data_IF_162696780646
#
_entry.id   IF_162696780646
#
_cell.length_a   1.000
_cell.length_b   1.000
_cell.length_c   1.000
_cell.angle_alpha   90.00
_cell.angle_beta   90.00
_cell.angle_gamma   90.00
#
_symmetry.space_group_name_H-M   'P 1'
#
loop_
_entity.id
_entity.type
_entity.pdbx_description
1 polymer ?
#
# COMPACT_ATOMS: atom_id res chain seq x y z
N UNK A 1 -24.91 1.77 -6.52
CA UNK A 1 -23.76 1.38 -6.73
C UNK A 1 -23.26 1.33 -5.15
N UNK A 2 -22.36 0.29 -4.99
CA UNK A 2 -21.65 0.20 -3.56
C UNK A 2 -20.88 1.15 -3.48
N UNK A 3 -20.07 2.24 -2.51
CA UNK A 3 -19.83 3.20 -2.00
C UNK A 3 -18.57 2.81 -1.16
N UNK A 4 -18.65 1.41 -1.06
CA UNK A 4 -17.78 0.65 0.03
C UNK A 4 -16.51 0.33 -0.83
N UNK A 5 -15.07 0.03 -0.80
CA UNK A 5 -14.54 -0.91 -1.75
C UNK A 5 -14.63 -1.87 -1.39
N UNK A 6 -13.79 -3.01 -2.55
CA UNK A 6 -14.06 -4.51 -2.32
C UNK A 6 -12.71 -5.08 -1.27
N UNK A 7 -12.07 -4.18 -0.82
CA UNK A 7 -11.22 -4.37 0.02
C UNK A 7 -11.50 -4.54 1.16
N UNK A 8 -10.74 -5.83 2.04
CA UNK A 8 -10.81 -6.57 3.25
C UNK A 8 -9.54 -5.77 4.33
N UNK A 9 -9.92 -4.83 4.93
CA UNK A 9 -9.05 -4.16 6.09
C UNK A 9 -9.09 -4.28 7.44
N UNK A 10 -8.27 -5.07 7.89
CA UNK A 10 -8.13 -5.16 9.42
C UNK A 10 -7.12 -4.52 9.90
N UNK A 11 -7.44 -3.71 10.80
CA UNK A 11 -6.44 -2.55 11.49
C UNK A 11 -5.76 -2.97 12.39
N UNK A 12 -6.90 -3.83 13.63
CA UNK A 12 -5.47 -4.36 14.65
C UNK A 12 -4.63 -4.86 14.20
N UNK A 13 -3.46 -5.21 14.90
CA UNK A 13 -2.26 -5.70 15.06
C UNK A 13 -2.48 -7.51 14.76
N UNK A 14 -2.37 -7.89 14.08
CA UNK A 14 -1.84 -9.48 13.91
C UNK A 14 -0.86 -10.10 14.90
N UNK A 15 0.30 -9.53 15.22
CA UNK A 15 1.19 -9.99 16.10
C UNK A 15 1.38 -9.08 16.91
N UNK A 16 1.35 -9.76 18.12
CA UNK A 16 1.81 -8.92 19.48
C UNK A 16 3.90 -9.16 19.87
N UNK A 17 4.04 -7.72 20.33
CA UNK A 17 4.85 -8.19 20.67
C UNK A 17 6.27 -9.33 20.69
N UNK A 18 7.17 -9.96 20.54
CA UNK A 18 7.62 -11.34 20.71
C UNK A 18 7.05 -12.36 19.70
N UNK A 19 6.01 -12.16 19.36
CA UNK A 19 5.58 -12.79 18.10
C UNK A 19 6.30 -13.15 16.70
N UNK A 20 6.35 -14.31 16.45
CA UNK A 20 7.04 -14.51 15.46
C UNK A 20 6.00 -14.03 14.05
N UNK A 21 6.72 -13.08 12.95
CA UNK A 21 5.60 -12.64 12.02
C UNK A 21 6.19 -13.75 10.84
N UNK A 22 4.76 -14.02 10.25
CA UNK A 22 5.58 -14.74 9.02
C UNK A 22 4.46 -14.67 8.10
N UNK A 23 4.93 -13.42 6.95
CA UNK A 23 3.54 -12.87 6.35
C UNK A 23 3.79 -14.24 5.31
N UNK A 24 4.07 -14.64 4.67
CA UNK A 24 3.68 -15.60 4.19
C UNK A 24 2.83 -16.62 4.02
N UNK A 25 2.45 -17.00 5.47
CA UNK A 25 1.13 -17.61 5.86
C UNK A 25 0.19 -16.69 5.36
N UNK A 26 0.11 -15.66 5.97
CA UNK A 26 -1.09 -14.89 6.08
C UNK A 26 -1.20 -14.84 4.66
N UNK A 27 -0.45 -14.21 3.69
CA UNK A 27 -0.14 -13.88 2.62
C UNK A 27 -1.30 -14.99 1.58
N UNK A 28 -0.48 -16.06 1.69
CA UNK A 28 -0.78 -17.44 1.02
C UNK A 28 -2.39 -17.68 1.00
N UNK A 29 -3.05 -17.29 2.15
CA UNK A 29 -4.70 -17.82 2.94
C UNK A 29 -5.54 -16.74 2.41
N UNK A 30 -4.89 -15.36 1.53
CA UNK A 30 -6.28 -14.35 1.49
C UNK A 30 -5.65 -13.85 0.28
N UNK A 31 -7.12 -13.20 -0.21
CA UNK A 31 -7.33 -13.12 -1.41
C UNK A 31 -7.57 -11.59 -1.72
N UNK A 32 -6.96 -10.94 -2.61
CA UNK A 32 -7.18 -9.51 -3.16
C UNK A 32 -8.56 -9.01 -3.26
N UNK A 33 -8.72 -7.81 -3.18
CA UNK A 33 -7.93 -6.90 -2.12
C UNK A 33 -7.79 -6.91 -0.45
N UNK A 34 -6.69 -7.27 -0.03
CA UNK A 34 -6.65 -7.53 1.49
C UNK A 34 -5.42 -6.33 2.26
N UNK A 35 -5.62 -6.18 3.24
CA UNK A 35 -4.38 -5.15 3.52
C UNK A 35 -5.19 -5.34 5.20
N UNK A 36 -4.01 -5.99 5.67
CA UNK A 36 -3.70 -6.39 7.42
C UNK A 36 -2.65 -5.45 7.93
N UNK A 37 -2.84 -5.13 9.00
CA UNK A 37 -1.72 -4.09 10.11
C UNK A 37 -1.40 -5.56 10.89
N UNK A 38 -0.17 -6.03 10.55
CA UNK A 38 0.91 -7.37 10.97
C UNK A 38 1.38 -7.09 12.48
N UNK A 39 2.09 -5.33 12.49
CA UNK A 39 2.32 -5.14 13.58
C UNK A 39 2.67 -3.94 14.27
N UNK A 40 2.82 -3.48 15.22
CA UNK A 40 3.07 -2.00 15.49
C UNK A 40 4.75 -1.98 16.24
N UNK A 41 5.25 -0.69 15.94
CA UNK A 41 7.06 -0.18 16.41
C UNK A 41 6.50 0.80 16.71
N UNK A 42 6.34 1.32 17.69
CA UNK A 42 6.16 2.42 17.99
C UNK A 42 4.49 3.43 17.72
N UNK A 43 4.85 4.66 16.96
CA UNK A 43 3.50 4.83 16.02
C UNK A 43 3.38 4.61 14.93
N UNK A 44 4.53 3.72 14.21
CA UNK A 44 4.13 3.16 13.06
C UNK A 44 3.67 1.68 12.69
N UNK A 45 3.31 1.14 11.86
CA UNK A 45 2.48 0.08 11.94
C UNK A 45 2.86 -0.72 10.40
N UNK A 46 3.28 -1.70 10.22
CA UNK A 46 3.82 -2.47 9.21
C UNK A 46 2.66 -3.45 8.54
N UNK A 47 1.94 -3.07 7.51
CA UNK A 47 0.75 -3.50 6.67
C UNK A 47 1.47 -4.44 6.12
N UNK A 48 0.09 -5.55 5.96
CA UNK A 48 0.36 -6.77 4.62
C UNK A 48 -0.57 -6.31 3.54
N UNK A 49 -0.38 -6.21 2.25
CA UNK A 49 -1.47 -5.97 1.62
C UNK A 49 -1.30 -7.27 0.47
N UNK A 50 -2.40 -7.33 -0.33
CA UNK A 50 -2.52 -8.12 -1.53
C UNK A 50 -3.44 -7.62 -2.54
N UNK A 51 -2.69 -7.30 -3.27
CA UNK A 51 -3.43 -6.18 -4.32
C UNK A 51 -3.76 -7.55 -5.54
N UNK A 52 -4.32 -6.65 -6.36
CA UNK A 52 -4.34 -7.03 -8.11
C UNK A 52 -5.44 -6.28 -8.94
N UNK A 53 -4.98 -5.65 -9.48
CA UNK A 53 -5.85 -4.69 -10.34
C UNK A 53 -5.11 -2.81 -9.68
N UNK A 54 -6.65 -2.05 -10.38
CA UNK A 54 -6.48 -0.85 -10.06
C UNK A 54 -7.16 -0.16 -8.75
N UNK A 55 -5.78 0.57 -7.75
CA UNK A 55 -6.44 1.16 -6.78
C UNK A 55 -7.19 2.78 -7.39
N UNK A 56 -7.85 3.07 -6.18
CA UNK A 56 -7.97 4.50 -6.25
C UNK A 56 -6.97 5.62 -6.13
N UNK A 57 -7.15 6.65 -7.41
CA UNK A 57 -6.52 7.99 -6.91
C UNK A 57 -6.86 8.50 -5.28
N UNK A 58 -5.60 8.66 -4.58
CA UNK A 58 -5.56 9.04 -3.37
C UNK A 58 -4.42 9.89 -2.73
N UNK A 59 -4.27 10.74 -2.30
CA UNK A 59 -3.25 10.70 -1.27
C UNK A 59 -3.39 10.82 0.08
N UNK A 60 -2.26 11.28 0.94
CA UNK A 60 -2.24 11.28 2.84
C UNK A 60 -1.77 12.75 2.80
N UNK A 61 -2.11 13.92 3.50
CA UNK A 61 -1.69 14.76 3.37
C UNK A 61 -0.57 15.01 4.75
N UNK A 62 -0.45 14.30 5.49
CA UNK A 62 0.11 14.49 6.73
C UNK A 62 1.37 13.51 6.95
N UNK A 63 1.07 12.28 6.10
CA UNK A 63 2.30 11.31 6.30
C UNK A 63 3.10 10.19 5.16
N UNK A 64 4.03 9.96 5.47
CA UNK A 64 4.41 9.54 4.11
C UNK A 64 4.41 8.25 4.25
N UNK A 65 4.12 7.12 3.64
CA UNK A 65 4.13 5.81 3.36
C UNK A 65 5.16 4.96 2.39
N UNK A 66 5.92 4.40 3.20
CA UNK A 66 6.89 3.48 2.72
C UNK A 66 6.38 1.83 2.14
N UNK A 67 6.04 1.47 0.43
CA UNK A 67 6.25 0.39 0.09
C UNK A 67 6.83 0.12 -0.06
N UNK A 68 7.00 -1.88 -0.18
CA UNK A 68 7.99 -2.46 -0.30
C UNK A 68 7.54 -4.09 -1.22
N UNK A 69 7.78 -4.30 -2.53
CA UNK A 69 6.74 -5.44 -2.78
C UNK A 69 7.83 -6.55 -2.60
N UNK A 70 7.37 -7.58 -1.59
CA UNK A 70 7.57 -8.84 -1.88
C UNK A 70 7.50 -10.01 -2.64
N UNK A 71 6.51 -10.33 -3.67
CA UNK A 71 6.19 -11.06 -4.86
C UNK A 71 5.11 -9.94 -5.86
N UNK A 72 5.56 -10.25 -7.25
CA UNK A 72 4.66 -9.92 -7.70
C UNK A 72 5.08 -8.25 -8.10
N UNK A 73 4.36 -7.57 -8.83
CA UNK A 73 5.01 -5.85 -9.63
C UNK A 73 4.07 -5.16 -8.93
N UNK A 74 4.72 -4.21 -8.55
CA UNK A 74 3.52 -3.17 -8.32
C UNK A 74 3.68 -1.84 -9.20
N UNK A 75 2.71 -0.85 -9.84
CA UNK A 75 3.19 -0.06 -10.55
C UNK A 75 2.46 1.16 -9.23
N UNK A 76 3.00 2.17 -9.66
CA UNK A 76 2.34 3.42 -8.76
C UNK A 76 2.28 4.19 -9.64
N UNK A 77 0.87 5.00 -10.29
CA UNK A 77 1.36 6.27 -11.03
C UNK A 77 0.90 7.36 -9.79
N UNK A 78 1.83 8.41 -10.45
CA UNK A 78 1.70 9.84 -9.41
C UNK A 78 1.59 10.94 -10.28
N UNK A 79 1.35 11.94 -9.77
CA UNK A 79 1.32 13.33 -10.41
C UNK A 79 2.68 13.67 -9.45
N UNK A 80 3.52 13.75 -10.31
CA UNK A 80 4.69 14.56 -9.75
C UNK A 80 4.96 16.10 -9.17
N UNK A 81 5.39 16.35 -8.07
CA UNK A 81 5.10 17.86 -7.72
C UNK A 81 6.30 18.42 -8.66
N UNK A 82 7.34 17.41 -9.07
CA UNK A 82 8.20 18.40 -9.46
C UNK A 82 8.61 18.41 -11.16
N UNK A 83 7.33 17.86 -11.78
CA UNK A 83 7.37 17.91 -13.19
C UNK A 83 5.93 18.09 -13.38
N UNK A 84 5.17 19.20 -14.01
CA UNK A 84 4.60 20.01 -14.02
C UNK A 84 3.51 19.36 -15.35
N UNK A 85 4.29 18.88 -15.90
CA UNK A 85 3.35 18.27 -16.94
C UNK A 85 2.51 16.64 -16.72
N UNK A 86 2.84 16.32 -15.62
CA UNK A 86 1.96 15.29 -14.67
C UNK A 86 0.78 15.80 -14.73
N UNK A 87 0.03 14.33 -14.67
CA UNK A 87 -1.78 14.83 -14.63
C UNK A 87 -1.91 13.41 -14.12
N UNK A 88 -3.21 13.33 -13.70
CA UNK A 88 -4.11 11.75 -13.72
C UNK A 88 -4.01 11.35 -15.49
N UNK A 89 -4.11 11.39 -16.23
CA UNK A 89 -4.38 11.33 -17.54
C UNK A 89 -2.63 10.73 -18.44
N UNK A 90 -1.67 11.48 -17.69
CA UNK A 90 -0.18 11.32 -17.60
C UNK A 90 0.58 11.48 -16.72
N UNK A 91 0.45 10.31 -15.84
CA UNK A 91 1.28 10.41 -14.82
C UNK A 91 2.89 10.08 -14.85
N UNK A 92 3.55 10.20 -13.87
CA UNK A 92 4.73 9.29 -13.68
C UNK A 92 4.67 8.11 -13.39
N UNK A 93 5.23 7.20 -13.66
CA UNK A 93 4.95 5.84 -13.40
C UNK A 93 6.22 5.24 -12.61
N UNK A 94 5.70 4.42 -11.26
CA UNK A 94 7.51 4.17 -10.36
C UNK A 94 6.73 2.41 -10.81
N UNK A 95 7.61 1.37 -11.27
CA UNK A 95 7.51 0.36 -11.03
C UNK A 95 8.33 -0.60 -10.02
N UNK A 96 7.96 -1.28 -9.19
CA UNK A 96 8.46 -2.07 -7.95
C UNK A 96 8.35 -3.41 -8.12
N UNK A 97 9.28 -3.99 -8.64
CA UNK A 97 9.67 -5.54 -8.51
C UNK A 97 10.07 -5.59 -7.62
N UNK A 98 9.88 -7.27 -7.08
CA UNK A 98 10.56 -7.72 -5.53
C UNK A 98 11.87 -7.38 -5.30
N UNK A 99 11.36 -7.25 -4.01
CA UNK A 99 12.62 -6.84 -2.91
C UNK A 99 13.27 -5.25 -3.44
N UNK A 100 12.18 -4.79 -4.01
CA UNK A 100 12.39 -2.97 -4.01
C UNK A 100 11.21 -2.09 -3.56
N UNK A 101 11.57 -0.93 -3.19
CA UNK A 101 10.54 -0.48 -2.52
C UNK A 101 10.67 1.16 -2.81
N UNK A 102 9.76 2.15 -2.24
CA UNK A 102 9.86 3.48 -2.35
C UNK A 102 9.26 4.43 -1.78
N UNK A 103 9.62 5.03 -1.11
CA UNK A 103 8.64 6.43 0.05
C UNK A 103 8.07 6.83 -0.49
N UNK A 104 6.44 6.82 -0.58
CA UNK A 104 5.27 8.28 -0.94
C UNK A 104 4.99 8.77 -0.13
N UNK A 105 5.71 10.17 -0.47
CA UNK A 105 5.93 11.59 0.01
C UNK A 105 4.33 11.62 0.59
N UNK A 106 4.14 12.38 1.89
CA UNK A 106 2.64 12.94 2.20
C UNK A 106 2.34 14.22 0.59
N UNK A 107 0.96 14.04 0.83
CA UNK A 107 0.50 15.15 -0.30
C UNK A 107 0.95 14.77 -1.72
N UNK A 108 1.34 13.50 -1.65
CA UNK A 108 1.65 13.36 -3.53
C UNK A 108 0.17 12.20 -3.63
N UNK A 109 -0.17 13.01 -5.16
CA UNK A 109 -1.85 12.31 -5.84
C UNK A 109 -1.12 10.76 -6.06
N UNK A 110 -1.59 9.93 -6.30
CA UNK A 110 -1.34 8.65 -6.54
C UNK A 110 -2.13 7.11 -6.73
N UNK A 111 -1.84 6.60 -7.03
CA UNK A 111 -2.58 5.69 -7.52
C UNK A 111 -1.49 4.14 -8.20
N UNK A 112 -2.39 3.01 -6.48
CA UNK A 112 -0.94 1.79 -7.25
C UNK A 112 -1.88 1.25 -8.15
N UNK A 113 -1.21 0.43 -8.83
CA UNK A 113 -1.87 -0.87 -9.40
C UNK A 113 -0.86 -1.80 -9.72
N UNK A 114 -1.40 -3.23 -9.84
CA UNK A 114 -1.00 -4.60 -9.95
C UNK A 114 -1.42 -5.43 -11.24
N UNK A 115 -0.32 -5.58 -12.21
CA UNK A 115 -0.94 -6.43 -13.28
C UNK A 115 -1.47 -7.86 -13.33
N UNK A 116 -0.93 -8.03 -11.62
CA UNK A 116 -0.94 -9.62 -10.94
C UNK A 116 -1.42 -9.43 -10.06
N UNK A 117 -1.63 -10.48 -9.06
CA UNK A 117 -1.80 -11.02 -7.80
C UNK A 117 -0.26 -10.74 -7.49
N UNK A 118 -0.05 -9.23 -6.43
CA UNK A 118 1.06 -8.84 -5.42
C UNK A 118 0.72 -8.74 -4.36
N UNK A 119 2.11 -9.33 -3.66
CA UNK A 119 2.12 -9.02 -2.28
C UNK A 119 3.04 -7.49 -1.83
N UNK A 120 2.68 -7.01 -0.81
CA UNK A 120 3.41 -6.05 -0.48
C UNK A 120 3.45 -5.55 1.19
N UNK A 121 4.74 -4.99 1.35
CA UNK A 121 4.28 -4.57 2.74
C UNK A 121 4.56 -2.68 3.14
N UNK A 122 4.02 -2.22 4.05
CA UNK A 122 4.24 -1.13 3.63
C UNK A 122 4.27 -0.79 5.14
N UNK A 123 5.19 0.56 5.09
CA UNK A 123 5.11 1.05 6.63
C UNK A 123 4.78 2.49 6.85
N UNK A 124 4.16 2.94 7.75
CA UNK A 124 3.58 4.13 7.73
C UNK A 124 3.13 4.72 9.21
N UNK A 125 2.36 5.69 9.57
CA UNK A 125 2.12 6.15 11.32
C UNK A 125 0.76 5.31 11.05
N UNK A 126 0.55 5.03 12.51
CA UNK A 126 -0.88 4.11 12.72
C UNK A 126 -2.12 5.42 12.29
N UNK A 127 -2.22 6.54 12.34
CA UNK A 127 -3.17 7.60 11.65
C UNK A 127 -3.69 7.39 10.64
N UNK A 128 -2.46 6.66 9.84
CA UNK A 128 -3.25 6.65 8.42
C UNK A 128 -4.29 5.75 7.77
N UNK A 129 -5.57 6.05 7.14
CA UNK A 129 -6.38 5.58 6.59
C UNK A 129 -6.12 4.83 5.58
N UNK A 130 -6.29 3.23 5.59
CA UNK A 130 -5.69 3.02 3.92
C UNK A 130 -6.45 3.28 2.64
N UNK A 131 -7.43 3.64 2.92
CA UNK A 131 -8.63 4.13 1.81
C UNK A 131 -8.52 5.08 1.76
N UNK A 132 -7.78 6.63 2.98
CA UNK A 132 -7.89 7.78 2.28
C UNK A 132 -8.11 8.58 0.62
N UNK A 133 -8.19 9.54 0.54
CA UNK A 133 -8.35 10.49 -0.50
C UNK A 133 -7.37 11.54 -0.12
#
# INVERSE_FOLDING_TARGET
MPTEFPYTIILEPKYKPLELIEEKLTADAVQPWYNETLCQVNDSVVRLAIVKGEYHWHKHQNEDEFFYVVEGQLLIDLIDPNDPATTEDNPRTITLNPRQGVVMPKNVMHRPRAPKRTVMLMVETDTIQPTSS
#
